data_IF_347237958204
#
_entry.id   IF_347237958204
#
_cell.length_a   1.000
_cell.length_b   1.000
_cell.length_c   1.000
_cell.angle_alpha   90.00
_cell.angle_beta   90.00
_cell.angle_gamma   90.00
#
_symmetry.space_group_name_H-M   'P 1'
#
loop_
_entity.id
_entity.type
_entity.pdbx_description
1 polymer ?
#
# COMPACT_ATOMS: atom_id res chain seq x y z
N UNK A 1 30.33 11.46 -36.75
CA UNK A 1 31.55 11.33 -36.48
C UNK A 1 31.52 11.41 -35.54
N UNK A 2 33.11 10.39 -35.17
CA UNK A 2 33.66 10.06 -34.27
C UNK A 2 34.42 11.00 -33.40
N UNK A 3 34.63 11.54 -32.69
CA UNK A 3 35.99 11.97 -32.33
C UNK A 3 36.59 11.54 -30.70
N UNK A 4 37.82 11.30 -30.41
CA UNK A 4 38.32 10.28 -29.61
C UNK A 4 38.36 10.93 -28.13
N UNK A 5 38.04 9.36 -27.45
CA UNK A 5 38.92 9.50 -25.74
C UNK A 5 40.45 10.22 -25.73
N UNK A 6 40.55 11.13 -25.12
CA UNK A 6 41.91 11.28 -24.58
C UNK A 6 42.15 11.04 -22.82
N UNK A 7 42.85 9.59 -22.93
CA UNK A 7 43.16 9.71 -21.66
C UNK A 7 44.61 10.45 -20.97
N UNK A 8 44.37 11.11 -20.00
CA UNK A 8 45.65 11.63 -19.09
C UNK A 8 45.55 11.08 -17.78
N UNK A 9 46.12 10.15 -17.31
CA UNK A 9 46.67 9.88 -16.30
C UNK A 9 47.76 10.63 -16.01
N UNK A 10 47.44 11.54 -14.89
CA UNK A 10 48.99 11.94 -14.19
C UNK A 10 48.51 11.97 -12.82
N UNK A 11 49.46 10.81 -11.99
CA UNK A 11 49.46 10.72 -10.68
C UNK A 11 50.46 11.79 -10.45
N UNK A 12 49.94 12.85 -9.39
CA UNK A 12 51.29 13.56 -8.41
C UNK A 12 50.21 13.34 -6.83
N UNK A 13 51.41 12.10 -5.83
CA UNK A 13 50.89 12.05 -4.43
C UNK A 13 51.73 13.16 -3.53
N UNK A 14 50.93 13.46 -2.35
CA UNK A 14 51.77 13.93 -1.12
C UNK A 14 51.83 15.21 -1.06
N UNK A 15 50.81 15.85 0.12
CA UNK A 15 51.48 16.21 0.78
C UNK A 15 50.30 16.75 2.01
N UNK A 16 50.54 15.89 3.09
CA UNK A 16 49.80 16.00 4.44
C UNK A 16 48.79 17.48 5.21
N UNK A 17 48.22 17.68 5.77
CA UNK A 17 47.62 18.55 6.32
C UNK A 17 46.89 17.81 8.08
N UNK A 18 46.99 18.38 9.08
CA UNK A 18 46.89 17.89 10.51
C UNK A 18 45.10 17.77 10.43
N UNK A 19 44.23 16.70 10.86
CA UNK A 19 42.47 16.40 11.25
C UNK A 19 42.14 17.23 11.89
N UNK A 20 40.85 18.03 11.90
CA UNK A 20 40.22 17.76 12.89
C UNK A 20 38.87 18.47 12.48
N UNK A 21 37.82 17.54 12.81
CA UNK A 21 36.32 18.06 12.64
C UNK A 21 35.38 17.14 11.54
N UNK A 22 34.46 15.95 11.33
CA UNK A 22 33.43 15.40 11.52
C UNK A 22 33.35 14.64 10.06
N UNK A 23 33.72 13.63 9.80
CA UNK A 23 33.14 12.75 9.08
C UNK A 23 31.78 12.02 9.41
N UNK A 24 30.45 12.45 8.96
CA UNK A 24 29.60 11.78 8.92
C UNK A 24 28.16 11.97 8.19
N UNK A 25 27.23 11.14 7.67
CA UNK A 25 28.10 9.83 6.96
C UNK A 25 27.18 10.04 5.49
N UNK A 26 27.75 8.94 4.70
CA UNK A 26 27.39 8.27 3.36
C UNK A 26 25.44 7.92 3.92
N UNK A 27 24.60 8.31 3.27
CA UNK A 27 23.38 7.97 3.51
C UNK A 27 23.68 6.38 2.80
N UNK A 28 23.75 5.08 3.93
CA UNK A 28 23.47 4.14 3.48
C UNK A 28 22.50 3.71 2.73
N UNK A 29 21.38 2.74 1.87
CA UNK A 29 20.34 3.09 2.14
C UNK A 29 20.01 2.56 3.22
N UNK A 30 19.17 3.06 4.08
CA UNK A 30 18.44 2.38 4.53
C UNK A 30 17.31 1.31 3.61
N UNK A 31 17.51 0.04 4.08
CA UNK A 31 16.94 -0.74 4.19
C UNK A 31 15.96 -0.52 5.12
N UNK A 32 14.89 0.27 3.88
CA UNK A 32 13.38 0.54 4.71
C UNK A 32 12.78 -0.83 4.97
N UNK A 33 13.04 -1.28 5.98
CA UNK A 33 12.10 -2.41 6.74
C UNK A 33 10.83 -1.91 6.32
N UNK A 34 9.53 -1.81 5.42
CA UNK A 34 8.91 -1.52 4.82
C UNK A 34 7.66 -2.58 5.77
N UNK A 35 6.80 -2.36 6.86
CA UNK A 35 6.44 -3.19 7.76
C UNK A 35 5.79 -4.11 6.68
N UNK A 36 5.54 -5.53 6.46
CA UNK A 36 4.70 -6.00 5.05
C UNK A 36 3.46 -5.71 5.93
N UNK A 37 2.28 -4.92 4.77
CA UNK A 37 1.35 -4.26 4.78
C UNK A 37 0.63 -5.89 4.25
N UNK A 38 0.27 -6.37 5.75
CA UNK A 38 0.01 -7.84 4.89
C UNK A 38 -0.50 -8.19 3.91
N UNK A 39 0.16 -8.58 2.68
CA UNK A 39 -1.14 -9.70 1.56
C UNK A 39 -2.02 -10.26 2.44
N UNK A 40 -3.02 -10.07 1.91
CA UNK A 40 -4.67 -10.47 2.32
C UNK A 40 -4.17 -11.81 3.09
N UNK A 41 -4.98 -11.98 3.98
CA UNK A 41 -4.19 -13.94 4.88
C UNK A 41 -4.86 -14.76 3.30
N UNK A 42 -5.89 -14.71 2.53
CA UNK A 42 -6.12 -15.35 1.46
C UNK A 42 -5.13 -15.93 0.57
N UNK A 43 -4.98 -14.70 0.18
CA UNK A 43 -3.25 -15.00 -0.82
C UNK A 43 -2.64 -16.18 -0.71
N UNK A 44 -1.80 -16.34 0.88
CA UNK A 44 -1.14 -17.19 1.42
C UNK A 44 -2.46 -18.68 1.03
N UNK A 45 -3.08 -18.74 0.69
CA UNK A 45 -4.23 -20.47 0.76
C UNK A 45 -3.89 -20.74 -0.61
N UNK A 46 -3.97 -20.08 -1.43
CA UNK A 46 -4.49 -20.19 -2.83
C UNK A 46 -3.07 -20.62 -3.88
N UNK A 47 -1.94 -21.06 -3.39
CA UNK A 47 -0.66 -21.41 -3.85
C UNK A 47 -0.12 -20.78 -5.04
N UNK A 48 -0.04 -19.25 -4.53
CA UNK A 48 -0.11 -18.27 -5.45
C UNK A 48 2.04 -18.48 -6.54
N UNK A 49 1.79 -18.56 -7.72
CA UNK A 49 3.15 -18.55 -7.95
C UNK A 49 3.92 -17.44 -7.61
N UNK A 50 5.36 -17.16 -7.97
CA UNK A 50 5.88 -16.36 -7.58
C UNK A 50 6.13 -14.84 -8.52
N UNK A 51 6.18 -15.20 -9.49
CA UNK A 51 5.52 -14.38 -11.06
C UNK A 51 3.41 -13.70 -10.37
N UNK A 52 3.18 -14.76 -10.22
CA UNK A 52 1.52 -14.02 -9.44
C UNK A 52 1.42 -13.56 -8.47
N UNK A 53 2.37 -13.91 -7.23
CA UNK A 53 2.07 -12.43 -5.87
C UNK A 53 2.86 -11.20 -6.54
N UNK A 54 3.91 -11.11 -7.66
CA UNK A 54 4.49 -9.77 -7.72
C UNK A 54 3.49 -8.99 -8.77
N UNK A 55 2.51 -9.91 -9.49
CA UNK A 55 1.63 -9.36 -9.97
C UNK A 55 0.56 -8.40 -9.15
N UNK A 56 -0.08 -9.49 -8.53
CA UNK A 56 -0.74 -8.71 -7.24
C UNK A 56 -0.66 -7.89 -6.40
N UNK A 57 0.40 -7.73 -6.27
CA UNK A 57 1.44 -6.74 -5.66
C UNK A 57 1.18 -5.67 -5.98
N UNK A 58 1.48 -5.47 -7.49
CA UNK A 58 1.64 -4.03 -8.45
C UNK A 58 0.17 -3.58 -8.12
N UNK A 59 -0.61 -4.42 -8.45
CA UNK A 59 -2.30 -4.39 -8.47
C UNK A 59 -2.55 -3.92 -6.75
N UNK A 60 -2.70 -3.93 -6.04
CA UNK A 60 -2.33 -3.67 -4.55
C UNK A 60 -1.58 -2.15 -4.63
N UNK A 61 -0.67 -2.08 -5.42
CA UNK A 61 -0.22 -0.72 -5.32
C UNK A 61 -0.57 0.23 -5.58
N UNK A 62 -0.88 -0.04 -6.90
CA UNK A 62 -1.67 0.91 -8.14
C UNK A 62 -2.95 1.13 -7.17
N UNK A 63 -3.78 0.03 -6.97
CA UNK A 63 -5.11 0.65 -6.50
C UNK A 63 -5.15 1.55 -5.11
N UNK A 64 -4.02 0.96 -4.19
CA UNK A 64 -3.75 1.94 -2.18
C UNK A 64 -3.48 3.52 -3.33
N UNK A 65 -2.77 3.77 -3.88
CA UNK A 65 -2.18 5.11 -4.75
C UNK A 65 -3.32 5.79 -5.66
N UNK A 66 -4.19 5.03 -6.34
CA UNK A 66 -5.56 5.44 -6.71
C UNK A 66 -6.51 6.11 -5.90
N UNK A 67 -6.83 5.21 -5.00
CA UNK A 67 -7.90 5.23 -4.10
C UNK A 67 -7.25 5.60 -2.96
N UNK A 68 -6.40 6.33 -2.62
CA UNK A 68 -5.71 6.88 -1.67
C UNK A 68 -6.20 8.29 -0.74
N UNK A 69 -7.22 9.65 -1.89
CA UNK A 69 -8.14 10.38 -1.67
C UNK A 69 -9.45 10.00 -0.92
N UNK A 70 -9.72 9.24 -1.58
CA UNK A 70 -10.80 8.28 -1.01
C UNK A 70 -10.80 7.99 0.27
N UNK A 71 -9.47 7.03 0.87
CA UNK A 71 -9.54 6.35 1.82
C UNK A 71 -8.93 7.61 3.23
N UNK A 72 -8.45 9.19 2.65
CA UNK A 72 -8.13 9.91 3.32
C UNK A 72 -9.25 10.65 3.70
N UNK A 73 -10.27 10.30 2.70
CA UNK A 73 -11.34 11.16 3.58
C UNK A 73 -12.69 10.71 4.34
N UNK A 74 -12.43 9.17 4.08
CA UNK A 74 -13.32 8.33 5.00
C UNK A 74 -12.72 8.31 6.13
N UNK A 75 -11.30 8.49 6.79
CA UNK A 75 -10.71 8.29 7.88
C UNK A 75 -10.88 9.68 8.56
N UNK A 76 -10.60 10.51 7.81
CA UNK A 76 -10.87 12.02 8.29
C UNK A 76 -12.33 12.18 8.68
N UNK A 77 -13.39 11.67 8.00
CA UNK A 77 -14.89 11.57 8.80
C UNK A 77 -15.21 10.70 9.74
N UNK A 78 -14.49 9.85 10.36
CA UNK A 78 -14.08 8.78 11.61
C UNK A 78 -13.90 9.45 12.31
N UNK A 79 -12.32 10.49 12.35
CA UNK A 79 -11.84 10.78 13.19
C UNK A 79 -13.05 12.11 13.73
N UNK A 80 -13.55 12.37 12.72
CA UNK A 80 -14.67 13.95 12.97
C UNK A 80 -15.97 13.77 14.05
N UNK A 81 -16.72 12.32 13.75
CA UNK A 81 -17.54 11.27 14.36
C UNK A 81 -16.99 11.39 15.76
N UNK A 82 -15.71 10.58 15.81
CA UNK A 82 -14.78 10.18 16.90
C UNK A 82 -15.28 11.13 17.94
N UNK A 83 -14.81 12.10 17.01
CA UNK A 83 -14.52 13.68 18.41
C UNK A 83 -15.98 13.66 18.61
N UNK A 84 -16.93 13.98 17.43
CA UNK A 84 -18.52 14.60 17.66
C UNK A 84 -18.94 13.98 19.02
N UNK A 85 -18.69 12.29 18.92
CA UNK A 85 -19.53 11.36 20.12
C UNK A 85 -18.62 11.73 20.97
N UNK A 86 -17.39 11.95 21.46
CA UNK A 86 -16.78 12.33 22.75
C UNK A 86 -17.20 13.52 23.11
N UNK A 87 -17.21 14.27 22.15
CA UNK A 87 -18.26 15.80 23.02
C UNK A 87 -19.44 15.54 23.09
N UNK A 88 -20.39 14.64 22.63
CA UNK A 88 -22.09 14.62 23.45
C UNK A 88 -22.64 15.42 21.90
N UNK A 89 -22.01 15.45 20.86
CA UNK A 89 -22.66 16.39 19.63
C UNK A 89 -23.14 15.37 18.57
N UNK A 90 -24.90 15.10 19.44
CA UNK A 90 -25.38 14.14 18.46
C UNK A 90 -25.89 14.63 17.33
N UNK A 91 -26.08 16.33 16.72
CA UNK A 91 -26.68 16.44 15.56
C UNK A 91 -24.95 16.67 14.79
N UNK A 92 -24.34 16.54 14.75
CA UNK A 92 -23.41 16.70 14.26
C UNK A 92 -22.48 15.43 14.41
N UNK A 93 -22.74 14.45 14.97
CA UNK A 93 -22.44 12.95 14.66
C UNK A 93 -23.45 12.50 13.56
N UNK A 94 -24.94 12.65 13.76
CA UNK A 94 -25.41 12.20 12.62
C UNK A 94 -25.45 12.38 10.85
N UNK A 95 -25.05 14.32 11.04
CA UNK A 95 -24.63 14.69 9.83
C UNK A 95 -23.30 13.91 9.37
N UNK A 96 -22.31 13.34 10.14
CA UNK A 96 -21.16 13.04 9.71
C UNK A 96 -21.54 11.42 9.27
N UNK A 97 -22.21 10.82 10.40
CA UNK A 97 -22.63 9.56 9.60
C UNK A 97 -23.02 9.27 8.17
N UNK A 98 -23.79 10.10 7.74
CA UNK A 98 -24.35 10.40 6.70
C UNK A 98 -23.51 10.61 5.18
N UNK A 99 -22.61 11.10 5.76
CA UNK A 99 -21.26 11.27 4.72
C UNK A 99 -20.43 10.05 4.77
N UNK A 100 -20.47 9.23 6.01
CA UNK A 100 -19.99 8.35 5.98
C UNK A 100 -20.52 6.92 5.12
N UNK A 101 -21.63 6.85 4.77
CA UNK A 101 -22.95 6.46 4.17
C UNK A 101 -22.81 6.59 2.62
N UNK A 102 -22.96 7.83 2.82
CA UNK A 102 -22.64 8.10 1.02
C UNK A 102 -21.17 7.77 0.50
N UNK A 103 -20.01 7.64 1.27
CA UNK A 103 -18.81 7.62 1.14
C UNK A 103 -18.81 5.99 0.88
N UNK A 104 -19.80 5.29 1.99
CA UNK A 104 -19.31 3.35 1.70
C UNK A 104 -19.78 2.93 0.13
N UNK A 105 -20.58 3.42 -0.41
CA UNK A 105 -20.66 2.88 -2.13
C UNK A 105 -19.40 3.09 -2.81
N UNK A 106 -18.75 3.78 -3.04
CA UNK A 106 -17.39 4.42 -3.39
C UNK A 106 -16.46 3.66 -3.42
N UNK A 107 -16.43 3.32 -2.13
CA UNK A 107 -14.85 2.29 -1.62
C UNK A 107 -15.68 0.82 -1.88
N UNK A 108 -16.73 0.43 -1.51
CA UNK A 108 -16.96 -0.75 -1.93
C UNK A 108 -17.00 -1.11 -3.33
N UNK A 109 -17.15 -0.08 -4.22
CA UNK A 109 -16.78 -0.19 -5.89
C UNK A 109 -15.23 -0.31 -5.90
N UNK A 110 -14.38 0.57 -5.58
CA UNK A 110 -13.15 0.48 -5.16
C UNK A 110 -12.54 -1.09 -4.65
N UNK A 111 -12.93 -1.61 -4.21
CA UNK A 111 -12.72 -3.07 -3.52
C UNK A 111 -13.12 -3.84 -4.88
N UNK A 112 -14.05 -3.75 -5.20
CA UNK A 112 -14.68 -4.85 -6.30
C UNK A 112 -13.68 -4.66 -7.46
N UNK A 113 -13.17 -3.31 -7.66
CA UNK A 113 -12.76 -3.16 -9.19
C UNK A 113 -11.00 -3.73 -8.83
N UNK A 114 -10.68 -3.36 -7.83
CA UNK A 114 -9.07 -4.83 -7.48
C UNK A 114 -9.18 -6.03 -6.99
N UNK A 115 -10.33 -6.34 -6.68
CA UNK A 115 -10.47 -7.79 -6.56
C UNK A 115 -10.66 -8.31 -8.17
N UNK A 116 -11.44 -7.94 -8.56
CA UNK A 116 -11.71 -8.07 -9.80
C UNK A 116 -10.29 -8.44 -11.16
N UNK A 117 -9.31 -7.32 -10.53
CA UNK A 117 -7.94 -7.14 -11.54
C UNK A 117 -7.55 -8.13 -10.36
N UNK A 118 -7.48 -9.13 -9.64
CA UNK A 118 -6.43 -10.10 -8.74
C UNK A 118 -7.25 -11.25 -9.67
N UNK A 119 -8.52 -11.41 -9.44
CA UNK A 119 -9.12 -12.35 -10.04
C UNK A 119 -8.78 -12.84 -11.33
N UNK A 120 -7.97 -12.23 -12.27
CA UNK A 120 -7.37 -11.97 -13.72
C UNK A 120 -6.41 -12.54 -13.87
N UNK A 121 -5.78 -12.93 -12.68
CA UNK A 121 -4.38 -13.13 -12.48
C UNK A 121 -4.25 -14.97 -12.02
N UNK A 122 -5.25 -14.71 -11.37
CA UNK A 122 -5.42 -16.94 -10.58
C UNK A 122 -5.99 -17.55 -11.81
N UNK A 123 -5.66 -18.69 -11.25
CA UNK A 123 -5.93 -20.01 -12.63
C UNK A 123 -7.67 -20.20 -12.36
N UNK A 124 -8.32 -20.78 -12.80
CA UNK A 124 -10.05 -20.95 -12.55
C UNK A 124 -9.50 -21.87 -11.21
N UNK A 125 -9.02 -22.69 -11.06
CA UNK A 125 -8.78 -23.98 -9.66
C UNK A 125 -8.52 -22.85 -8.54
N UNK A 126 -7.75 -21.71 -8.61
CA UNK A 126 -7.44 -20.87 -7.67
C UNK A 126 -8.63 -19.34 -7.63
N UNK A 127 -9.49 -19.33 -8.71
CA UNK A 127 -10.84 -18.84 -8.38
C UNK A 127 -11.65 -19.50 -7.44
N UNK A 128 -11.75 -20.40 -7.40
CA UNK A 128 -12.66 -21.54 -7.24
C UNK A 128 -12.12 -21.75 -5.59
N UNK A 129 -11.33 -21.93 -5.28
CA UNK A 129 -10.65 -21.99 -3.87
C UNK A 129 -10.80 -20.39 -3.24
N UNK A 130 -10.47 -19.42 -3.90
CA UNK A 130 -11.04 -17.97 -3.43
C UNK A 130 -12.12 -17.74 -3.33
N UNK A 131 -13.39 -18.25 -3.99
CA UNK A 131 -14.58 -18.14 -3.86
C UNK A 131 -15.28 -19.11 -2.69
N UNK A 132 -14.80 -20.35 -2.59
CA UNK A 132 -14.97 -21.08 -0.94
C UNK A 132 -14.31 -20.40 0.19
N UNK A 133 -13.15 -19.91 0.09
CA UNK A 133 -12.41 -19.27 1.60
C UNK A 133 -13.13 -18.02 1.62
N UNK A 134 -13.80 -17.22 0.89
CA UNK A 134 -14.76 -15.81 0.82
C UNK A 134 -16.03 -16.10 1.79
N UNK A 135 -16.55 -17.49 1.11
CA UNK A 135 -17.77 -17.86 1.52
C UNK A 135 -17.69 -18.51 3.28
N UNK A 136 -16.55 -18.47 3.47
CA UNK A 136 -16.52 -18.94 4.88
C UNK A 136 -16.30 -18.02 5.71
N UNK A 137 -15.60 -17.21 5.26
CA UNK A 137 -15.23 -15.40 5.69
C UNK A 137 -16.59 -14.74 6.22
N UNK A 138 -17.71 -14.80 5.27
CA UNK A 138 -18.36 -14.21 5.87
C UNK A 138 -19.02 -14.56 7.11
N UNK A 139 -19.41 -13.75 7.92
CA UNK A 139 -19.66 -13.65 9.43
C UNK A 139 -21.03 -14.38 9.30
N UNK A 140 -20.96 -15.68 10.12
CA UNK A 140 -22.43 -15.96 10.24
C UNK A 140 -23.59 -15.31 10.85
N UNK A 141 -24.71 -15.41 10.08
CA UNK A 141 -25.65 -14.89 10.43
C UNK A 141 -25.95 -14.70 11.94
N UNK A 142 -25.77 -13.49 12.52
CA UNK A 142 -26.61 -13.52 14.12
C UNK A 142 -27.31 -13.33 13.99
N UNK A 143 -28.20 -14.57 14.34
CA UNK A 143 -29.51 -15.27 13.94
C UNK A 143 -30.20 -14.80 15.50
#
# INVERSE_FOLDING_TARGET
MKRPIALLAALAVLASGPAAFAQTPEAAPTEAHHPKHGSPRWLSQLNLTDTQKQQIEQIWTASREQNRPLMQQMRSLMEQQRAAREAGDVSKSQAIEAQIVGLQPQLKQAHEQTEQKILAVLTPEQQQQYQQLKNQRKPRPVA
#
